data_IF_782216216811
#
_entry.id   IF_782216216811
#
_cell.length_a   1.000
_cell.length_b   1.000
_cell.length_c   1.000
_cell.angle_alpha   90.00
_cell.angle_beta   90.00
_cell.angle_gamma   90.00
#
_symmetry.space_group_name_H-M   'P 1'
#
loop_
_entity.id
_entity.type
_entity.pdbx_description
1 polymer ?
#
# COMPACT_ATOMS: atom_id res chain seq x y z
N UNK A 1 0.78 14.77 10.04
CA UNK A 1 0.94 14.37 8.53
C UNK A 1 0.13 14.18 7.42
N UNK A 2 -0.46 13.61 7.39
CA UNK A 2 -1.24 13.16 6.80
C UNK A 2 -2.01 14.06 5.55
N UNK A 3 -2.40 15.40 6.20
CA UNK A 3 -3.62 16.74 5.99
C UNK A 3 -2.75 17.62 4.12
N UNK A 4 -1.44 17.71 4.47
CA UNK A 4 -0.46 17.95 3.36
C UNK A 4 -0.36 17.02 1.65
N UNK A 5 -0.29 15.61 2.14
CA UNK A 5 -0.61 14.47 1.07
C UNK A 5 -2.18 14.96 0.85
N UNK A 6 -3.37 14.99 1.81
CA UNK A 6 -4.43 14.61 0.87
C UNK A 6 -4.75 15.91 0.69
N UNK A 7 -4.89 17.10 0.89
CA UNK A 7 -4.88 18.12 -0.26
C UNK A 7 -4.11 18.21 -1.59
N UNK A 8 -3.06 17.71 -1.36
CA UNK A 8 -2.32 17.67 -3.06
C UNK A 8 -3.00 16.88 -3.98
N UNK A 9 -3.56 15.66 -3.13
CA UNK A 9 -4.85 14.64 -3.96
C UNK A 9 -5.74 15.52 -4.58
N UNK A 10 -6.70 16.05 -3.87
CA UNK A 10 -7.61 16.37 -4.34
C UNK A 10 -7.65 17.36 -5.38
N UNK A 11 -6.63 17.89 -6.01
CA UNK A 11 -6.29 18.86 -6.89
C UNK A 11 -5.74 18.32 -8.26
N UNK A 12 -4.97 17.07 -8.23
CA UNK A 12 -4.21 16.51 -9.26
C UNK A 12 -4.18 15.14 -9.49
N UNK A 13 -5.11 14.47 -8.64
CA UNK A 13 -5.85 13.38 -9.10
C UNK A 13 -6.90 13.09 -9.22
N UNK A 14 -7.50 12.41 -10.69
CA UNK A 14 -8.42 12.89 -11.05
C UNK A 14 -9.66 11.04 -10.68
N UNK A 15 -11.26 11.53 -10.73
CA UNK A 15 -11.73 10.72 -10.54
C UNK A 15 -11.91 10.39 -8.60
N UNK A 16 -11.49 10.89 -8.05
CA UNK A 16 -11.72 10.80 -6.35
C UNK A 16 -13.35 10.94 -6.16
N UNK A 17 -13.45 9.76 -5.37
CA UNK A 17 -14.91 9.91 -5.04
C UNK A 17 -14.80 10.74 -3.67
N UNK A 18 -14.13 10.28 -2.37
CA UNK A 18 -13.39 10.31 -1.30
C UNK A 18 -12.09 9.93 -0.63
N UNK A 19 -11.51 10.53 0.05
CA UNK A 19 -10.37 10.70 1.03
C UNK A 19 -10.90 10.28 2.57
N UNK A 20 -10.56 9.05 3.13
CA UNK A 20 -9.96 8.85 4.13
C UNK A 20 -8.57 8.68 4.79
N UNK A 21 -8.52 9.95 5.52
CA UNK A 21 -6.75 9.74 6.22
C UNK A 21 -7.26 9.28 7.70
N UNK A 22 -6.54 8.88 8.24
CA UNK A 22 -5.68 8.52 9.35
C UNK A 22 -4.37 8.42 9.48
N UNK A 23 -4.14 8.96 11.16
CA UNK A 23 -2.76 9.32 11.53
C UNK A 23 -2.38 8.57 12.65
N UNK A 24 -1.19 7.29 12.75
CA UNK A 24 -0.78 6.57 13.28
C UNK A 24 0.94 6.74 14.00
N UNK A 25 0.65 6.54 14.91
CA UNK A 25 1.76 6.66 15.47
C UNK A 25 3.49 6.13 14.47
N UNK A 26 3.96 7.26 14.29
CA UNK A 26 5.40 7.04 13.18
C UNK A 26 4.48 7.02 11.78
N UNK A 27 3.12 6.39 12.00
CA UNK A 27 2.88 6.39 10.27
C UNK A 27 1.25 7.24 9.86
N UNK A 28 1.41 7.65 8.25
CA UNK A 28 -0.03 8.12 7.95
C UNK A 28 -0.46 7.44 7.02
N UNK A 29 -2.05 6.79 7.34
CA UNK A 29 -2.16 6.29 6.27
C UNK A 29 -3.55 6.74 5.48
N UNK A 30 -3.53 6.73 4.23
CA UNK A 30 -4.50 7.53 3.42
C UNK A 30 -4.94 6.51 2.50
N UNK A 31 -6.25 6.50 2.20
CA UNK A 31 -7.27 5.85 1.51
C UNK A 31 -8.09 6.40 0.50
N UNK A 32 -7.92 6.44 -0.58
CA UNK A 32 -8.35 7.18 -1.86
C UNK A 32 -9.01 6.30 -2.82
N UNK A 33 -10.75 6.54 -2.44
CA UNK A 33 -11.69 5.98 -3.36
C UNK A 33 -11.84 6.90 -4.72
N UNK A 34 -12.25 5.58 -5.47
CA UNK A 34 -12.29 6.35 -7.17
C UNK A 34 -13.58 6.12 -7.10
N UNK A 35 -14.23 6.98 -8.96
CA UNK A 35 -15.28 6.75 -8.98
C UNK A 35 -15.47 5.61 -9.78
N UNK A 36 -16.29 4.90 -10.19
CA UNK A 36 -16.76 3.53 -11.07
C UNK A 36 -16.33 3.71 -12.06
N UNK A 37 -15.65 4.90 -12.82
CA UNK A 37 -15.35 4.70 -13.87
C UNK A 37 -13.89 5.07 -14.17
N UNK A 38 -13.56 5.74 -13.05
CA UNK A 38 -11.97 5.82 -12.60
C UNK A 38 -11.11 4.89 -13.24
N UNK A 39 -10.29 5.65 -13.94
CA UNK A 39 -8.96 4.70 -14.70
C UNK A 39 -8.01 5.15 -13.52
N UNK A 40 -8.10 3.62 -12.44
CA UNK A 40 -7.52 2.98 -11.58
C UNK A 40 -5.61 3.44 -11.68
N UNK A 41 -5.44 3.09 -12.69
CA UNK A 41 -4.29 3.13 -13.46
C UNK A 41 -2.91 4.41 -13.34
N UNK A 42 -4.16 5.29 -13.86
CA UNK A 42 -4.05 6.82 -13.67
C UNK A 42 -3.64 7.39 -12.36
N UNK A 43 -5.03 7.35 -11.86
CA UNK A 43 -4.90 7.74 -10.46
C UNK A 43 -3.80 7.30 -9.35
N UNK A 44 -3.29 5.87 -9.38
CA UNK A 44 -1.91 5.49 -8.88
C UNK A 44 -0.75 6.11 -9.15
N UNK A 45 -0.82 6.32 -10.35
CA UNK A 45 0.61 6.76 -11.17
C UNK A 45 0.33 8.76 -10.80
N UNK A 46 -1.23 9.04 -10.80
CA UNK A 46 -1.13 10.75 -10.23
C UNK A 46 -0.96 10.65 -8.70
N UNK A 47 -1.31 9.77 -7.60
CA UNK A 47 -0.60 9.39 -6.54
C UNK A 47 0.65 9.83 -6.10
N UNK A 48 1.30 9.26 -6.89
CA UNK A 48 2.68 8.53 -6.84
C UNK A 48 2.82 10.15 -7.13
N UNK A 49 3.04 10.16 -8.04
CA UNK A 49 3.94 11.79 -8.54
C UNK A 49 3.67 12.52 -7.82
N UNK A 50 2.55 13.01 -7.13
CA UNK A 50 2.30 14.23 -6.36
C UNK A 50 2.82 13.84 -4.88
N UNK A 51 3.07 12.54 -4.25
CA UNK A 51 3.51 12.45 -3.60
C UNK A 51 5.06 12.59 -3.45
N UNK A 52 5.50 12.36 -4.17
CA UNK A 52 7.26 12.41 -5.06
C UNK A 52 7.87 13.97 -4.41
N UNK A 53 6.44 14.96 -4.65
CA UNK A 53 7.12 16.59 -4.83
C UNK A 53 6.57 16.94 -3.64
N UNK A 54 5.77 16.70 -2.58
CA UNK A 54 5.39 16.69 -1.43
C UNK A 54 6.82 16.39 -0.46
N UNK A 55 7.54 15.54 -0.85
CA UNK A 55 8.52 15.45 -0.11
C UNK A 55 9.55 16.16 0.27
N UNK A 56 9.84 17.45 -0.45
CA UNK A 56 10.21 18.56 -0.74
C UNK A 56 9.44 19.38 0.48
N UNK A 57 8.71 19.50 1.15
CA UNK A 57 7.96 20.28 1.75
C UNK A 57 7.68 19.49 3.95
N UNK A 58 8.09 18.12 3.08
CA UNK A 58 7.82 17.45 4.04
C UNK A 58 9.38 17.53 5.07
N UNK A 59 8.97 16.99 6.54
CA UNK A 59 10.81 16.75 7.66
C UNK A 59 11.49 15.83 6.76
N UNK A 60 12.91 16.23 7.09
CA UNK A 60 13.95 14.99 6.56
C UNK A 60 13.88 14.13 7.58
N UNK A 61 14.05 13.07 6.31
CA UNK A 61 14.36 11.71 6.82
C UNK A 61 12.96 11.39 6.30
N UNK A 62 11.50 11.57 5.79
CA UNK A 62 10.36 11.46 5.14
C UNK A 62 10.87 10.24 4.24
N UNK A 63 10.46 9.32 3.97
CA UNK A 63 10.60 8.30 2.57
C UNK A 63 8.95 8.04 2.03
N UNK A 64 9.29 8.49 0.58
CA UNK A 64 7.71 8.46 -0.38
C UNK A 64 6.99 7.12 0.00
N UNK A 65 5.62 7.47 -0.12
CA UNK A 65 4.88 6.49 0.61
C UNK A 65 4.83 5.33 -0.05
N UNK A 66 4.32 4.42 0.33
CA UNK A 66 3.62 3.16 -0.38
C UNK A 66 2.26 2.92 -0.93
N UNK A 67 2.16 3.05 -2.00
CA UNK A 67 0.92 3.25 -2.59
C UNK A 67 0.01 2.09 -2.92
N UNK A 68 -0.75 1.06 -2.52
CA UNK A 68 -0.98 -0.22 -2.52
C UNK A 68 -2.27 -0.06 -3.47
N UNK A 69 -2.89 -0.80 -3.92
CA UNK A 69 -4.21 -0.89 -4.87
C UNK A 69 -5.02 -1.99 -4.14
N UNK A 70 -6.14 -1.38 -3.79
CA UNK A 70 -7.35 -2.37 -2.88
C UNK A 70 -8.02 -1.86 -3.92
N UNK A 71 -8.53 -3.41 -4.81
CA UNK A 71 -9.99 -3.74 -5.40
C UNK A 71 -10.72 -3.88 -4.30
N UNK A 72 -11.95 -3.95 -4.46
CA UNK A 72 -12.71 -4.57 -3.78
C UNK A 72 -13.02 -6.60 -4.07
N UNK A 73 -12.23 -6.76 -5.22
CA UNK A 73 -12.05 -7.87 -5.40
C UNK A 73 -11.01 -8.96 -4.90
N UNK A 74 -10.10 -7.71 -4.01
CA UNK A 74 -9.07 -8.83 -3.77
C UNK A 74 -9.40 -8.93 -2.13
N UNK A 75 -10.36 -9.69 -1.66
CA UNK A 75 -10.81 -10.14 -0.94
C UNK A 75 -9.54 -11.77 -0.77
N UNK A 76 -8.95 -11.35 0.41
CA UNK A 76 -8.05 -12.66 0.71
C UNK A 76 -8.61 -13.80 -0.20
N UNK A 77 -8.51 -14.52 -1.10
CA UNK A 77 -9.18 -15.55 -0.97
C UNK A 77 -8.30 -17.06 -0.36
N UNK A 78 -6.95 -16.50 -0.40
CA UNK A 78 -6.27 -17.85 0.85
C UNK A 78 -5.49 -17.47 1.89
N UNK A 79 -5.47 -17.94 3.04
CA UNK A 79 -4.61 -17.20 4.24
C UNK A 79 -3.88 -18.46 4.60
N UNK A 80 -2.37 -18.10 4.06
CA UNK A 80 -1.40 -19.04 4.70
C UNK A 80 -1.05 -19.10 5.68
N UNK A 81 -0.89 -19.77 6.70
CA UNK A 81 -0.16 -20.12 8.06
C UNK A 81 0.93 -21.05 7.83
N UNK A 82 2.24 -21.02 8.10
CA UNK A 82 3.40 -21.35 8.47
C UNK A 82 3.39 -22.00 10.37
N UNK A 83 3.73 -23.20 9.71
CA UNK A 83 4.13 -24.03 11.15
C UNK A 83 5.37 -24.88 11.32
N UNK A 84 6.26 -24.78 11.88
CA UNK A 84 7.70 -25.62 12.07
C UNK A 84 7.64 -26.00 13.53
N UNK A 85 8.31 -27.75 13.16
CA UNK A 85 8.21 -28.13 14.61
C UNK A 85 9.99 -27.69 14.85
N UNK A 86 10.96 -27.42 13.78
CA UNK A 86 12.14 -27.29 14.39
C UNK A 86 12.78 -26.09 13.94
N UNK A 87 12.09 -25.17 12.94
CA UNK A 87 12.03 -23.85 12.61
C UNK A 87 11.91 -22.75 14.07
N UNK A 88 12.49 -21.94 14.17
CA UNK A 88 12.06 -21.07 14.87
C UNK A 88 11.07 -19.68 14.33
N UNK A 89 10.47 -19.14 15.05
CA UNK A 89 9.14 -18.05 14.48
C UNK A 89 10.21 -17.05 13.64
N UNK A 90 11.26 -17.07 13.82
CA UNK A 90 11.98 -15.68 13.03
C UNK A 90 12.49 -16.18 11.56
N UNK A 91 12.93 -17.62 11.97
CA UNK A 91 13.40 -18.38 10.90
C UNK A 91 12.52 -18.66 9.63
N UNK A 92 10.88 -18.48 10.52
CA UNK A 92 9.66 -18.65 9.93
C UNK A 92 9.48 -17.87 8.61
N UNK A 93 9.33 -16.68 9.56
CA UNK A 93 8.96 -15.44 9.06
C UNK A 93 10.06 -15.14 7.98
N UNK A 94 11.19 -15.01 8.46
CA UNK A 94 12.03 -15.34 6.96
C UNK A 94 12.12 -15.96 5.87
N UNK A 95 11.76 -17.07 6.26
CA UNK A 95 11.30 -18.32 5.08
C UNK A 95 10.48 -17.55 4.36
N UNK A 96 8.75 -17.71 4.95
CA UNK A 96 7.69 -16.55 4.50
C UNK A 96 8.11 -15.06 3.57
N UNK A 97 8.92 -14.33 3.89
CA UNK A 97 9.23 -13.15 3.33
C UNK A 97 9.71 -13.43 2.39
N UNK A 98 11.15 -14.01 2.17
CA UNK A 98 12.02 -14.30 1.32
C UNK A 98 11.73 -15.34 0.25
N UNK A 99 11.13 -16.33 0.33
CA UNK A 99 10.76 -17.70 -0.66
C UNK A 99 9.38 -17.86 -1.02
N UNK A 100 8.66 -18.13 -0.12
CA UNK A 100 7.08 -18.26 -0.61
C UNK A 100 6.94 -16.53 -1.16
N UNK A 101 6.94 -15.31 -0.55
CA UNK A 101 6.09 -14.68 -1.14
C UNK A 101 6.96 -14.28 -2.33
N UNK A 102 7.67 -14.71 -2.94
CA UNK A 102 8.33 -14.38 -4.06
C UNK A 102 8.01 -15.34 -5.11
N UNK A 103 7.80 -16.32 -4.61
CA UNK A 103 7.31 -17.17 -5.56
C UNK A 103 5.82 -16.47 -5.88
N UNK A 104 5.04 -16.66 -5.34
CA UNK A 104 3.56 -16.36 -5.12
C UNK A 104 3.37 -14.51 -5.91
N UNK A 105 4.43 -13.71 -5.27
CA UNK A 105 4.32 -12.83 -6.67
C UNK A 105 4.51 -12.94 -7.82
N UNK A 106 4.93 -13.78 -8.71
CA UNK A 106 4.73 -14.21 -9.84
C UNK A 106 3.34 -14.59 -10.43
N UNK A 107 2.48 -14.75 -9.03
CA UNK A 107 1.31 -14.96 -9.88
C UNK A 107 0.47 -14.10 -10.47
N UNK A 108 -0.20 -14.47 -11.58
CA UNK A 108 -1.15 -13.09 -11.96
C UNK A 108 -2.10 -12.94 -11.19
N UNK A 109 -2.31 -12.03 -10.59
CA UNK A 109 -3.49 -10.66 -9.82
C UNK A 109 -3.59 -11.59 -7.94
N UNK A 110 -2.10 -12.17 -7.71
CA UNK A 110 -1.72 -12.53 -6.58
C UNK A 110 -1.22 -11.56 -5.81
N UNK A 111 -1.71 -10.70 -4.91
CA UNK A 111 -0.30 -10.01 -3.61
C UNK A 111 -0.99 -10.14 -2.53
N UNK A 112 0.69 -10.91 -2.17
CA UNK A 112 1.19 -11.01 -0.84
C UNK A 112 1.55 -9.91 0.12
N UNK A 113 0.95 -9.54 0.82
CA UNK A 113 1.03 -7.97 1.61
C UNK A 113 2.20 -8.39 2.76
N UNK A 114 2.48 -7.90 3.06
CA UNK A 114 3.39 -8.35 4.45
C UNK A 114 2.53 -8.75 5.89
N UNK A 115 3.11 -9.94 6.07
CA UNK A 115 2.52 -10.20 7.90
C UNK A 115 2.75 -9.37 9.05
N UNK A 116 1.25 -9.12 9.67
CA UNK A 116 1.63 -8.01 10.41
C UNK A 116 2.00 -9.51 11.76
#
# INVERSE_FOLDING_TARGET
>A
MVTISERAMTTTVNGIDHIESQSLNGVGLIRVFFQPDAKIEAGVAEVTAINQTLLRIMPPGTTPPLVIRYSASNVPIPQLALESPTLSEQQLFDYGLNFIRTQLATVQGAQVPLPW
#
